data_IF_712440921005
#
_entry.id   IF_712440921005
#
_cell.length_a   1.000
_cell.length_b   1.000
_cell.length_c   1.000
_cell.angle_alpha   90.00
_cell.angle_beta   90.00
_cell.angle_gamma   90.00
#
_symmetry.space_group_name_H-M   'P 1'
#
loop_
_entity.id
_entity.type
_entity.pdbx_description
1 polymer ?
#
# COMPACT_ATOMS: atom_id res chain seq x y z
N UNK A 1 27.75 4.77 11.73
CA UNK A 1 28.40 2.99 11.63
C UNK A 1 27.60 2.65 10.53
N UNK A 2 28.11 2.10 9.47
CA UNK A 2 27.13 1.78 8.49
C UNK A 2 26.36 0.05 9.08
N UNK A 3 25.48 0.03 9.70
CA UNK A 3 24.68 -1.38 9.70
C UNK A 3 24.88 -1.89 8.80
N UNK A 4 25.66 -3.10 8.70
CA UNK A 4 25.44 -4.19 7.74
C UNK A 4 24.30 -5.49 8.14
N UNK A 5 23.23 -5.26 7.50
CA UNK A 5 22.13 -6.16 7.84
C UNK A 5 21.65 -6.97 6.54
N UNK A 6 21.12 -8.20 6.23
CA UNK A 6 20.44 -8.49 5.91
C UNK A 6 19.60 -8.27 5.20
N UNK A 7 19.41 -8.22 3.49
CA UNK A 7 18.22 -8.01 2.55
C UNK A 7 16.94 -7.90 3.11
N UNK A 8 16.96 -9.23 3.47
CA UNK A 8 15.20 -9.32 4.22
C UNK A 8 14.86 -8.36 5.15
N UNK A 9 15.94 -8.56 5.98
CA UNK A 9 15.53 -7.74 8.14
C UNK A 9 15.82 -6.14 7.31
N UNK A 10 16.13 -5.74 5.82
CA UNK A 10 15.87 -4.53 5.71
C UNK A 10 14.95 -3.96 5.24
N UNK A 11 14.02 -4.99 4.28
CA UNK A 11 13.14 -5.11 3.70
C UNK A 11 11.85 -4.79 4.79
N UNK A 12 11.49 -5.79 5.83
CA UNK A 12 11.04 -5.72 6.94
C UNK A 12 10.57 -4.08 7.97
N UNK A 13 12.24 -3.82 7.93
CA UNK A 13 12.46 -2.47 8.58
C UNK A 13 11.47 -1.08 7.79
N UNK A 14 11.98 -1.43 6.14
CA UNK A 14 11.35 -0.38 5.63
C UNK A 14 9.99 -0.75 5.78
N UNK A 15 9.12 -1.77 5.35
CA UNK A 15 7.46 -1.76 5.10
C UNK A 15 7.08 -1.29 6.78
N UNK A 16 7.58 -1.63 7.85
CA UNK A 16 7.36 -1.38 9.75
C UNK A 16 7.78 0.52 9.42
N UNK A 17 8.49 1.14 8.92
CA UNK A 17 8.84 2.56 8.94
C UNK A 17 7.72 3.15 7.99
N UNK A 18 6.90 2.28 6.90
CA UNK A 18 6.52 2.97 5.88
C UNK A 18 4.98 2.90 6.91
N UNK A 19 4.47 1.53 7.28
CA UNK A 19 3.50 1.30 7.72
C UNK A 19 2.75 2.51 9.07
N UNK A 20 3.84 2.96 9.76
CA UNK A 20 3.59 3.94 10.99
C UNK A 20 3.48 5.42 10.42
N UNK A 21 3.86 5.56 9.43
CA UNK A 21 3.63 7.22 8.84
C UNK A 21 1.92 6.79 8.25
N UNK A 22 1.96 5.74 7.48
CA UNK A 22 0.42 6.04 6.80
C UNK A 22 -1.07 6.30 7.81
N UNK A 23 -2.03 6.62 7.70
CA UNK A 23 -3.45 6.57 8.42
C UNK A 23 -3.77 5.35 8.32
N UNK A 24 -3.48 4.29 7.30
CA UNK A 24 -4.12 2.82 7.40
C UNK A 24 -3.13 1.94 8.08
N UNK A 25 -1.59 2.75 9.14
CA UNK A 25 -1.36 1.71 9.77
C UNK A 25 -0.15 0.46 9.41
N UNK A 26 -0.32 0.12 8.17
CA UNK A 26 0.00 -0.94 7.45
C UNK A 26 0.37 -0.53 5.79
N UNK A 27 1.18 -1.57 5.80
CA UNK A 27 1.30 -1.43 4.15
C UNK A 27 0.44 -2.77 3.59
N UNK A 28 0.28 -2.01 2.02
CA UNK A 28 -0.98 -3.10 1.37
C UNK A 28 -0.50 -4.51 0.89
N UNK A 29 -0.91 -5.42 1.02
CA UNK A 29 -1.01 -6.44 0.22
C UNK A 29 -1.22 -6.51 -1.22
N UNK A 30 -1.19 -7.61 -2.02
CA UNK A 30 -1.41 -7.69 -3.53
C UNK A 30 -2.70 -7.84 -3.50
N UNK A 31 -3.46 -8.47 -2.29
CA UNK A 31 -4.76 -8.82 -1.99
C UNK A 31 -5.38 -7.29 -1.78
N UNK A 32 -5.29 -6.21 -1.48
CA UNK A 32 -5.43 -4.98 -0.97
C UNK A 32 -5.60 -4.38 -2.88
N UNK A 33 -4.74 -4.61 -3.48
CA UNK A 33 -5.13 -3.86 -4.96
C UNK A 33 -5.72 -4.65 -5.61
N UNK A 34 -5.88 -6.20 -5.61
CA UNK A 34 -6.61 -6.96 -6.45
C UNK A 34 -8.17 -6.91 -5.79
N UNK A 35 -8.85 -6.55 -5.05
CA UNK A 35 -9.59 -6.40 -4.51
C UNK A 35 -10.74 -4.79 -5.16
N UNK A 36 -9.61 -4.12 -5.74
CA UNK A 36 -9.78 -2.58 -6.13
C UNK A 36 -10.08 -3.06 -7.49
N UNK A 37 -9.08 -3.65 -8.09
CA UNK A 37 -9.51 -3.99 -9.96
C UNK A 37 -11.06 -4.55 -9.64
N UNK A 38 -11.05 -5.73 -8.74
CA UNK A 38 -12.39 -6.38 -8.69
C UNK A 38 -13.63 -5.80 -8.93
N UNK A 39 -13.79 -5.42 -7.59
CA UNK A 39 -14.93 -3.54 -7.51
C UNK A 39 -14.61 -2.62 -8.85
N UNK A 40 -14.40 -2.01 -9.61
CA UNK A 40 -13.94 -1.62 -10.43
C UNK A 40 -14.66 -2.17 -11.39
N UNK A 41 -14.35 -3.93 -11.98
CA UNK A 41 -14.76 -4.40 -13.42
C UNK A 41 -16.19 -4.86 -12.77
N UNK A 42 -16.76 -5.27 -11.38
CA UNK A 42 -18.24 -5.37 -11.27
C UNK A 42 -18.94 -3.82 -11.51
N UNK A 43 -18.43 -3.24 -11.60
CA UNK A 43 -19.38 -2.11 -12.36
C UNK A 43 -19.58 -1.41 -13.33
N UNK A 44 -20.65 -1.88 -13.72
CA UNK A 44 -20.92 -1.55 -15.51
C UNK A 44 -21.34 -0.04 -15.34
N UNK A 45 -21.48 0.78 -14.62
CA UNK A 45 -21.65 1.76 -14.93
C UNK A 45 -20.41 2.66 -14.14
N UNK A 46 -19.31 2.71 -13.68
CA UNK A 46 -18.34 3.13 -13.22
C UNK A 46 -17.85 3.79 -14.60
N UNK A 47 -16.97 4.83 -15.08
CA UNK A 47 -16.28 4.95 -16.32
C UNK A 47 -15.40 6.50 -15.55
N UNK A 48 -14.03 6.62 -16.35
CA UNK A 48 -13.38 8.37 -16.41
C UNK A 48 -13.33 8.33 -14.77
N UNK A 49 -13.05 7.75 -13.81
CA UNK A 49 -12.54 7.64 -12.59
C UNK A 49 -11.31 6.84 -12.14
N UNK A 50 -10.44 7.34 -11.23
CA UNK A 50 -9.74 6.78 -10.67
C UNK A 50 -9.75 6.82 -8.91
N UNK A 51 -9.00 5.16 -8.74
CA UNK A 51 -9.50 4.53 -7.54
C UNK A 51 -7.85 4.36 -6.98
N UNK A 52 -7.70 6.08 -6.07
CA UNK A 52 -6.66 5.72 -5.07
C UNK A 52 -6.21 5.07 -3.73
N UNK A 53 -5.09 4.39 -3.90
CA UNK A 53 -4.83 2.91 -3.03
C UNK A 53 -3.52 3.03 -2.55
N UNK A 54 -3.64 3.88 -1.34
CA UNK A 54 -2.66 4.83 -0.78
C UNK A 54 -2.11 4.81 0.64
N UNK A 55 -2.59 3.81 1.32
CA UNK A 55 -3.27 3.85 2.76
C UNK A 55 -2.90 4.90 3.23
N UNK A 56 -3.67 5.81 2.93
CA UNK A 56 -3.75 7.32 3.05
C UNK A 56 -2.08 8.00 3.13
N UNK A 57 -1.31 8.18 2.31
CA UNK A 57 -0.22 8.90 2.19
C UNK A 57 -0.82 10.09 1.50
N UNK A 58 -1.75 10.20 0.81
CA UNK A 58 -1.70 11.64 0.39
C UNK A 58 -2.73 13.01 1.43
N UNK A 59 -3.12 12.08 2.61
CA UNK A 59 -3.47 12.39 3.75
C UNK A 59 -2.81 13.55 4.51
N UNK A 60 -1.56 13.23 4.94
CA UNK A 60 -0.42 13.14 5.66
C UNK A 60 0.62 14.12 5.11
#
# INVERSE_FOLDING_TARGET
MPVIMPAEQRGELLFTGIAQQLPAGRVATSEDIAESYVYLAKNGFTQGSVVLIDGGAHLV
#
